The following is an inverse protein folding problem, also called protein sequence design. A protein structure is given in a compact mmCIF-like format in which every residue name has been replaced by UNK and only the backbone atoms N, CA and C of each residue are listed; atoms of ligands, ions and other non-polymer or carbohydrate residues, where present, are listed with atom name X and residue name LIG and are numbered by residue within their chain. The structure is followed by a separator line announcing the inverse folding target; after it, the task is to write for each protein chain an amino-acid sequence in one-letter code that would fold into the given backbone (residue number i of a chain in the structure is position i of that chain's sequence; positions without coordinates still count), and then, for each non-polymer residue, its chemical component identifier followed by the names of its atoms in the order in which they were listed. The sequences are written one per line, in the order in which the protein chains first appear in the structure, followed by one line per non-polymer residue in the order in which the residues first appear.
data_IF_628883684907
#
_entry.id   IF_628883684907
#
_cell.length_a   1.000
_cell.length_b   1.000
_cell.length_c   1.000
_cell.angle_alpha   90.00
_cell.angle_beta   90.00
_cell.angle_gamma   90.00
#
_symmetry.space_group_name_H-M   'P 1'
#
loop_
_entity.id
_entity.type
_entity.pdbx_description
1 polymer ?
#
# COMPACT_ATOMS: atom_id res chain seq x y z
N UNK A 1 21.85 15.81 1.38
CA UNK A 1 21.98 14.44 2.46
C UNK A 1 21.18 13.24 2.22
N UNK A 2 20.17 13.06 2.54
CA UNK A 2 18.92 11.78 2.09
C UNK A 2 19.42 12.06 1.08
N UNK A 3 18.84 12.46 -0.06
CA UNK A 3 18.63 12.42 -1.71
C UNK A 3 19.82 11.68 -2.02
N UNK A 4 21.70 12.00 -1.57
CA UNK A 4 22.76 11.36 -1.99
C UNK A 4 22.44 10.20 -1.80
N UNK A 5 21.95 9.59 -0.82
CA UNK A 5 22.10 8.63 -0.10
C UNK A 5 21.01 7.51 -1.09
N UNK A 6 19.81 8.15 -1.38
CA UNK A 6 18.93 7.70 -2.48
C UNK A 6 19.64 7.32 -3.52
N UNK A 7 20.50 8.34 -4.24
CA UNK A 7 21.06 8.16 -5.44
C UNK A 7 22.56 7.03 -5.40
N UNK A 8 22.79 7.14 -4.50
CA UNK A 8 23.93 5.98 -4.19
C UNK A 8 23.08 4.74 -4.48
N UNK A 9 21.79 4.70 -3.20
CA UNK A 9 21.90 3.43 -3.79
C UNK A 9 20.71 2.64 -4.89
N UNK A 10 20.54 4.14 -5.61
CA UNK A 10 20.02 4.01 -7.53
C UNK A 10 21.52 3.87 -8.07
N UNK A 11 22.90 4.19 -7.87
CA UNK A 11 23.45 3.31 -8.50
C UNK A 11 24.30 2.38 -8.04
N UNK A 12 23.98 1.49 -7.02
CA UNK A 12 24.19 0.61 -6.84
C UNK A 12 23.15 -0.19 -7.55
N UNK A 13 21.74 -0.27 -7.11
CA UNK A 13 20.82 -0.95 -8.14
C UNK A 13 21.60 -0.82 -9.48
N UNK A 14 21.84 0.19 -10.56
CA UNK A 14 22.17 0.04 -11.31
C UNK A 14 23.53 -0.25 -11.54
N UNK A 15 24.30 -1.01 -10.63
CA UNK A 15 25.58 -1.70 -10.85
C UNK A 15 25.10 -3.34 -10.68
N UNK A 16 24.09 -3.55 -10.15
CA UNK A 16 23.90 -4.86 -9.78
C UNK A 16 23.04 -5.22 -11.29
N UNK A 17 22.32 -3.99 -11.74
CA UNK A 17 21.23 -4.44 -13.19
C UNK A 17 22.70 -5.18 -14.18
N UNK A 18 23.84 -4.15 -14.17
CA UNK A 18 24.53 -4.14 -15.26
C UNK A 18 25.30 -5.22 -15.22
N UNK A 19 25.92 -5.71 -13.97
CA UNK A 19 26.43 -6.57 -13.78
C UNK A 19 26.19 -7.99 -14.12
N UNK A 20 24.56 -8.18 -14.24
CA UNK A 20 23.86 -9.33 -14.79
C UNK A 20 23.19 -9.21 -15.96
N UNK A 21 23.26 -7.99 -16.68
CA UNK A 21 22.44 -7.61 -18.30
C UNK A 21 23.04 -8.61 -19.38
N UNK A 22 24.17 -9.61 -18.96
CA UNK A 22 25.04 -10.43 -19.86
C UNK A 22 23.90 -12.05 -19.89
N UNK A 23 22.67 -12.38 -18.84
CA UNK A 23 22.23 -13.31 -18.12
C UNK A 23 21.11 -13.73 -19.56
N UNK A 24 20.51 -12.87 -19.72
CA UNK A 24 19.51 -12.45 -20.54
C UNK A 24 19.63 -11.84 -21.96
N UNK A 25 18.89 -12.15 -22.85
CA UNK A 25 19.13 -11.34 -24.04
C UNK A 25 18.04 -10.28 -24.07
N UNK A 26 17.11 -10.57 -23.08
CA UNK A 26 15.73 -9.10 -22.78
C UNK A 26 15.74 -9.27 -21.23
N UNK A 27 15.67 -8.34 -20.79
CA UNK A 27 15.55 -7.44 -19.39
C UNK A 27 14.60 -7.08 -18.94
N UNK A 28 13.53 -7.59 -18.45
CA UNK A 28 12.18 -6.48 -17.85
C UNK A 28 12.25 -5.88 -16.44
N UNK A 29 12.58 -4.89 -16.14
CA UNK A 29 12.59 -4.59 -14.69
C UNK A 29 11.47 -3.99 -14.43
N UNK A 30 10.98 -4.28 -13.28
CA UNK A 30 9.44 -3.69 -13.15
C UNK A 30 10.02 -3.57 -11.30
N UNK A 31 8.79 -2.47 -10.97
CA UNK A 31 8.27 -1.88 -9.79
C UNK A 31 7.39 -2.44 -9.44
N UNK A 32 7.29 -2.80 -8.11
CA UNK A 32 5.72 -3.16 -7.29
C UNK A 32 4.71 -1.80 -7.27
N UNK A 33 5.31 -0.75 -7.01
CA UNK A 33 4.99 0.39 -6.41
C UNK A 33 6.31 1.53 -6.36
N UNK A 34 5.65 2.57 -6.68
CA UNK A 34 6.42 4.30 -5.99
C UNK A 34 6.68 4.48 -4.36
N UNK A 35 6.87 5.28 -4.20
CA UNK A 35 7.52 5.64 -2.81
C UNK A 35 7.39 6.84 -3.01
N UNK A 36 5.96 7.69 -1.52
CA UNK A 36 6.20 8.77 -1.59
C UNK A 36 6.68 9.77 -0.33
N UNK A 37 7.40 10.71 -0.21
CA UNK A 37 7.39 11.51 1.38
C UNK A 37 6.59 11.47 2.29
N UNK A 38 6.54 11.38 3.66
CA UNK A 38 5.45 12.15 4.19
C UNK A 38 6.00 12.60 5.19
N UNK A 39 5.20 13.79 5.71
CA UNK A 39 5.54 14.35 7.07
C UNK A 39 5.04 13.76 8.39
N UNK A 40 4.04 13.36 8.50
CA UNK A 40 3.69 12.50 9.80
C UNK A 40 3.51 11.15 9.77
N UNK A 41 3.18 10.70 10.79
CA UNK A 41 3.11 8.89 11.11
C UNK A 41 1.82 9.13 11.91
N UNK A 42 0.47 7.91 11.34
CA UNK A 42 -0.58 8.37 12.02
C UNK A 42 -0.66 6.82 12.50
N UNK A 43 -1.30 6.53 13.90
CA UNK A 43 -0.77 5.41 14.88
C UNK A 43 -2.72 4.97 15.27
N UNK A 44 -3.12 4.37 13.64
CA UNK A 44 -4.64 4.04 13.70
C UNK A 44 -5.05 2.88 15.15
N UNK A 45 -4.41 2.29 15.30
CA UNK A 45 -4.33 1.22 16.73
C UNK A 45 -4.47 2.21 18.06
N UNK A 46 -3.89 3.38 18.16
CA UNK A 46 -4.23 4.61 18.87
C UNK A 46 -5.33 5.22 18.79
N UNK A 47 -5.69 5.43 18.15
CA UNK A 47 -7.28 6.18 17.46
C UNK A 47 -8.40 5.02 18.03
N UNK A 48 -8.17 4.16 18.09
CA UNK A 48 -8.94 3.15 18.13
C UNK A 48 -8.58 3.05 19.90
N UNK A 49 -7.45 2.89 20.57
CA UNK A 49 -7.58 3.11 21.47
C UNK A 49 -8.56 4.10 22.19
N UNK A 50 -8.06 5.55 21.93
CA UNK A 50 -8.78 6.68 22.59
C UNK A 50 -10.29 6.76 22.21
N UNK A 51 -10.96 5.94 21.13
CA UNK A 51 -12.04 5.47 20.82
C UNK A 51 -12.88 4.26 21.78
N UNK A 52 -12.36 3.77 22.68
CA UNK A 52 -12.57 2.71 23.61
C UNK A 52 -12.32 1.62 22.79
N UNK A 53 -12.51 1.22 21.67
CA UNK A 53 -12.44 0.41 21.16
C UNK A 53 -11.33 -0.84 20.55
N UNK A 54 -10.62 -0.64 21.12
CA UNK A 54 -9.11 -1.09 21.24
C UNK A 54 -8.74 -1.22 22.77
N UNK A 55 -8.01 -2.38 23.43
CA UNK A 55 -7.52 -2.16 24.25
C UNK A 55 -5.74 -2.81 24.63
N UNK A 56 -5.08 -2.04 25.10
CA UNK A 56 -3.29 -2.70 25.03
C UNK A 56 -3.24 -2.88 26.54
N UNK A 57 -2.36 -3.95 26.55
CA UNK A 57 -1.83 -4.68 28.09
C UNK A 57 -0.42 -4.30 27.87
N UNK A 58 0.97 -3.74 28.31
CA UNK A 58 1.85 -3.31 27.97
C UNK A 58 2.51 -2.87 26.52
N UNK A 59 3.05 -3.81 25.99
CA UNK A 59 3.51 -3.30 24.21
C UNK A 59 2.23 -5.07 23.42
N UNK A 60 0.98 -5.63 23.77
CA UNK A 60 0.48 -6.34 23.69
C UNK A 60 -1.11 -5.55 23.24
N UNK A 61 -1.72 -6.21 22.49
CA UNK A 61 -3.19 -5.84 22.31
C UNK A 61 -3.93 -7.33 23.44
N UNK A 62 -4.91 -6.85 23.92
CA UNK A 62 -5.72 -7.42 25.03
C UNK A 62 -6.72 -7.69 24.34
N UNK A 63 -7.22 -8.83 23.58
CA UNK A 63 -7.27 -9.13 22.54
C UNK A 63 -9.31 -9.75 23.07
N UNK A 64 -8.82 -10.06 24.42
CA UNK A 64 -10.41 -10.39 25.47
C UNK A 64 -11.45 -9.29 25.62
N UNK A 65 -10.50 -7.91 25.27
CA UNK A 65 -11.14 -6.55 25.64
C UNK A 65 -11.20 -5.64 24.28
N UNK A 66 -10.91 -6.22 23.59
CA UNK A 66 -10.50 -5.49 22.01
C UNK A 66 -11.54 -5.76 21.27
N UNK A 67 -12.52 -4.81 20.39
CA UNK A 67 -13.97 -5.31 19.86
C UNK A 67 -13.24 -4.38 18.35
N UNK A 68 -12.52 -3.85 18.43
CA UNK A 68 -11.71 -3.83 16.69
C UNK A 68 -10.18 -3.42 16.68
N UNK A 69 -9.78 -3.63 15.63
CA UNK A 69 -8.13 -3.95 15.06
C UNK A 69 -7.60 -3.38 13.93
N UNK A 70 -6.95 -2.35 13.75
CA UNK A 70 -5.88 -2.43 12.62
C UNK A 70 -4.81 -3.16 12.47
N UNK A 71 -5.22 -4.07 11.14
CA UNK A 71 -4.32 -5.36 11.26
C UNK A 71 -3.30 -4.86 9.83
N UNK A 72 -2.85 -3.44 9.37
CA UNK A 72 -2.15 -3.31 8.55
C UNK A 72 -2.75 -2.97 6.96
N UNK A 73 -2.23 -2.81 5.74
CA UNK A 73 -3.02 -2.71 4.48
C UNK A 73 -4.23 -2.21 4.19
N UNK A 74 -4.27 -0.80 5.58
CA UNK A 74 -5.52 -0.58 5.14
C UNK A 74 -6.82 -1.13 5.83
N UNK A 75 -6.62 -1.97 6.53
CA UNK A 75 -8.13 -3.40 7.08
C UNK A 75 -8.12 -3.04 8.51
N UNK A 76 -9.02 -2.19 9.03
CA UNK A 76 -9.10 -1.93 9.90
C UNK A 76 -10.85 -3.31 10.28
N UNK A 77 -10.60 -4.60 11.38
CA UNK A 77 -11.55 -5.76 11.53
C UNK A 77 -12.18 -5.59 13.27
N UNK A 78 -13.38 -5.71 12.89
CA UNK A 78 -14.03 -6.28 14.36
C UNK A 78 -13.50 -7.54 14.33
N UNK A 79 -13.23 -7.27 16.21
CA UNK A 79 -13.12 -8.94 16.73
C UNK A 79 -14.22 -9.77 17.07
N UNK A 80 -14.52 -10.22 15.84
CA UNK A 80 -16.22 -10.62 16.21
C UNK A 80 -16.02 -12.29 16.46
N UNK A 81 -17.49 -12.49 17.16
CA UNK A 81 -17.49 -13.60 17.38
C UNK A 81 -17.52 -15.11 16.24
N UNK A 82 -16.94 -15.90 16.44
CA UNK A 82 -16.75 -17.22 15.57
C UNK A 82 -16.53 -16.79 14.45
N UNK A 83 -15.69 -15.82 14.43
CA UNK A 83 -14.63 -15.12 12.75
C UNK A 83 -12.88 -15.29 13.40
N UNK A 84 -12.94 -14.00 14.59
CA UNK A 84 -11.55 -14.14 15.19
C UNK A 84 -11.50 -15.42 16.72
N UNK A 85 -10.25 -15.66 16.50
CA UNK A 85 -9.94 -16.35 17.26
C UNK A 85 -9.67 -16.10 19.06
N UNK A 86 -10.50 -14.68 19.49
CA UNK A 86 -10.82 -13.98 20.64
C UNK A 86 -11.30 -13.18 20.58
N UNK A 87 -12.63 -13.23 19.72
CA UNK A 87 -14.25 -12.94 18.90
C UNK A 87 -15.26 -12.65 20.14
N UNK A 88 -15.10 -11.45 20.63
CA UNK A 88 -16.22 -10.43 21.62
C UNK A 88 -17.31 -9.69 21.37
N UNK A 89 -17.02 -9.56 20.06
CA UNK A 89 -18.13 -8.49 19.64
C UNK A 89 -19.11 -9.74 18.80
N UNK A 90 -20.52 -9.95 19.14
CA UNK A 90 -21.57 -9.94 18.46
C UNK A 90 -22.00 -9.74 17.17
N UNK A 91 -22.27 -10.50 16.47
CA UNK A 91 -23.26 -9.82 14.97
C UNK A 91 -24.47 -8.83 15.08
N UNK A 92 -25.19 -8.83 16.22
CA UNK A 92 -25.97 -7.82 16.23
C UNK A 92 -25.22 -6.64 16.52
N UNK A 93 -24.13 -6.47 17.22
CA UNK A 93 -23.35 -5.12 17.58
C UNK A 93 -22.64 -4.50 16.46
N UNK A 94 -21.98 -5.42 15.20
CA UNK A 94 -21.49 -5.11 14.60
C UNK A 94 -21.85 -3.61 13.33
N UNK A 95 -22.88 -4.06 12.91
CA UNK A 95 -23.30 -2.60 11.97
C UNK A 95 -23.13 -1.36 12.41
N UNK A 96 -23.71 -1.01 14.44
CA UNK A 96 -23.48 -0.38 14.83
C UNK A 96 -21.81 -0.08 15.20
N UNK A 97 -21.06 -0.80 15.42
CA UNK A 97 -19.62 -0.40 15.76
C UNK A 97 -19.01 0.13 14.63
N UNK A 98 -19.39 -0.79 13.31
CA UNK A 98 -18.37 -0.48 12.00
C UNK A 98 -19.05 1.07 11.95
N UNK A 99 -20.22 1.62 12.07
CA UNK A 99 -20.55 2.80 12.01
C UNK A 99 -20.32 4.08 12.59
N UNK A 100 -19.85 3.55 13.85
CA UNK A 100 -18.94 4.60 15.24
C UNK A 100 -17.53 4.60 14.70
N UNK A 101 -17.06 3.40 14.34
CA UNK A 101 -15.43 3.45 14.01
C UNK A 101 -15.27 4.47 12.61
N UNK A 102 -16.14 4.05 11.45
CA UNK A 102 -15.96 5.17 10.44
C UNK A 102 -16.77 6.45 10.35
N UNK A 103 -17.69 7.08 11.62
CA UNK A 103 -17.66 8.27 12.23
C UNK A 103 -16.91 8.96 12.43
N UNK A 104 -15.66 8.48 13.32
CA UNK A 104 -14.38 8.71 14.34
C UNK A 104 -13.80 8.99 13.12
N UNK A 105 -13.56 7.93 12.35
CA UNK A 105 -11.98 8.12 11.08
C UNK A 105 -12.18 8.83 9.81
N UNK A 106 -13.30 9.00 9.51
CA UNK A 106 -13.66 10.41 8.72
C UNK A 106 -13.63 11.64 9.19
N UNK A 107 -13.66 11.77 10.80
CA UNK A 107 -13.71 12.94 11.14
C UNK A 107 -12.09 13.10 11.93
N UNK A 108 -10.96 12.00 11.57
CA UNK A 108 -9.66 12.25 11.90
C UNK A 108 -8.67 13.67 11.11
N UNK A 109 -8.65 14.74 11.86
CA UNK A 109 -7.79 15.47 11.39
C UNK A 109 -6.66 15.98 12.36
N UNK A 110 -5.35 16.69 11.61
CA UNK A 110 -4.27 16.82 12.24
C UNK A 110 -4.68 18.49 13.15
N UNK A 111 -4.38 18.09 14.17
CA UNK A 111 -4.93 19.64 14.90
C UNK A 111 -4.18 20.54 14.70
N UNK A 112 -2.71 20.79 14.12
CA UNK A 112 -1.83 21.81 13.84
C UNK A 112 -2.36 22.37 12.32
N UNK A 113 -2.61 21.38 11.27
CA UNK A 113 -2.75 21.72 10.04
C UNK A 113 -4.17 21.95 9.88
N UNK A 114 -5.35 21.22 10.11
CA UNK A 114 -6.26 21.56 9.92
C UNK A 114 -6.32 20.51 8.81
N UNK A 115 -6.14 19.31 8.35
CA UNK A 115 -5.52 18.46 7.15
C UNK A 115 -6.05 17.30 7.53
N UNK A 116 -7.66 17.30 6.79
CA UNK A 116 -8.28 15.41 6.92
C UNK A 116 -6.92 14.61 7.13
N UNK A 117 -7.40 13.55 7.49
CA UNK A 117 -5.67 12.27 7.29
C UNK A 117 -6.23 11.06 6.42
N UNK A 118 -7.67 11.32 7.19
CA UNK A 118 -8.35 9.95 5.71
C UNK A 118 -8.96 10.41 4.84
N UNK A 119 -9.36 10.23 3.55
CA UNK A 119 -9.90 10.67 2.59
C UNK A 119 -10.45 10.14 1.59
N UNK A 120 -10.60 8.74 1.84
CA UNK A 120 -11.50 7.32 1.49
C UNK A 120 -11.70 6.31 2.24
N UNK A 121 -12.80 5.81 3.03
CA UNK A 121 -13.05 5.03 3.35
C UNK A 121 -14.39 4.18 3.16
N UNK A 122 -14.23 2.71 3.14
CA UNK A 122 -15.11 1.78 2.96
C UNK A 122 -15.48 1.14 3.65
N UNK A 123 -16.77 0.90 4.18
CA UNK A 123 -16.81 -0.10 5.14
C UNK A 123 -18.54 -0.89 4.82
N UNK A 124 -17.94 -2.47 5.39
CA UNK A 124 -19.04 -2.63 5.20
C UNK A 124 -20.15 -3.30 6.28
N UNK A 125 -21.55 -3.25 5.85
CA UNK A 125 -22.62 -3.14 6.74
C UNK A 125 -22.76 -4.71 7.09
N UNK A 126 -22.15 -6.10 6.57
CA UNK A 126 -22.30 -7.12 7.04
C UNK A 126 -20.66 -7.67 7.78
N UNK A 127 -20.28 -8.67 8.52
CA UNK A 127 -19.18 -8.90 8.37
C UNK A 127 -18.42 -9.14 7.13
N UNK A 128 -17.48 -9.19 7.20
CA UNK A 128 -16.64 -9.19 5.43
C UNK A 128 -15.80 -10.48 5.98
N UNK A 129 -15.48 -11.11 4.32
CA UNK A 129 -14.29 -12.00 4.66
C UNK A 129 -13.46 -12.76 5.05
N UNK A 130 -12.93 -13.57 5.13
CA UNK A 130 -11.61 -13.98 6.13
C UNK A 130 -10.30 -12.78 5.04
N UNK A 131 -10.56 -12.79 4.23
CA UNK A 131 -9.55 -11.77 3.35
C UNK A 131 -9.68 -10.62 2.89
N UNK A 132 -10.68 -10.07 3.45
CA UNK A 132 -11.25 -8.76 3.85
C UNK A 132 -11.49 -7.68 4.63
N UNK A 133 -11.35 -6.28 4.48
CA UNK A 133 -11.57 -5.64 5.69
C UNK A 133 -13.12 -5.16 6.09
N UNK A 134 -13.28 -5.35 7.39
CA UNK A 134 -14.78 -4.74 7.70
C UNK A 134 -14.77 -3.10 7.75
N UNK A 135 -13.69 -2.50 7.69
CA UNK A 135 -13.49 -0.96 7.43
C UNK A 135 -12.04 -1.18 6.37
N UNK A 136 -12.19 -0.21 5.46
CA UNK A 136 -11.23 -0.38 4.13
C UNK A 136 -10.85 1.50 4.14
N UNK A 137 -9.30 1.72 4.50
CA UNK A 137 -9.16 2.39 4.27
C UNK A 137 -8.26 2.57 2.72
N UNK A 138 -8.91 3.02 1.98
CA UNK A 138 -8.36 3.61 0.54
C UNK A 138 -8.21 4.67 -0.10
N UNK A 139 -7.91 5.58 0.85
CA UNK A 139 -7.33 6.71 0.82
C UNK A 139 -6.32 7.53 1.70
N UNK A 140 -5.56 8.17 1.96
CA UNK A 140 -4.85 8.79 3.23
C UNK A 140 -4.55 10.02 2.10
N UNK A 141 -4.18 11.33 3.02
CA UNK A 141 -3.74 11.98 2.53
C UNK A 141 -2.00 12.43 2.61
N UNK A 142 -1.55 12.80 1.15
CA UNK A 142 -0.12 12.37 1.10
C UNK A 142 0.98 12.69 2.30
N UNK A 143 0.91 13.55 2.71
CA UNK A 143 1.35 13.87 4.03
C UNK A 143 1.56 13.08 5.23
N UNK A 144 0.78 12.32 5.51
CA UNK A 144 0.39 11.15 6.45
C UNK A 144 0.78 9.90 5.63
N UNK A 145 1.62 9.04 6.85
CA UNK A 145 2.28 7.71 6.48
C UNK A 145 1.21 7.07 7.64
N UNK A 146 0.44 5.81 7.23
CA UNK A 146 -0.36 4.64 8.55
C UNK A 146 0.36 3.44 9.02
N UNK A 147 0.53 3.34 10.43
CA UNK A 147 1.00 2.50 11.31
C UNK A 147 0.18 1.44 11.84
N UNK A 148 0.54 0.17 12.43
CA UNK A 148 -0.07 -0.58 12.70
C UNK A 148 0.27 -0.64 14.06
N UNK A 149 1.26 -0.12 15.02
CA UNK A 149 2.10 0.26 16.00
C UNK A 149 1.38 0.70 17.21
N UNK A 150 1.82 0.10 18.33
CA UNK A 150 0.39 0.26 19.50
C UNK A 150 1.26 0.52 20.85
N UNK A 151 2.43 0.80 21.03
CA UNK A 151 3.64 1.51 21.72
C UNK A 151 3.04 2.81 22.34
N UNK A 152 2.34 3.66 21.31
CA UNK A 152 2.78 4.54 21.29
C UNK A 152 1.74 5.73 21.71
N UNK A 153 2.18 6.68 22.32
CA UNK A 153 1.06 7.78 23.17
C UNK A 153 0.32 8.69 22.13
N UNK A 154 0.68 9.11 21.53
CA UNK A 154 -0.04 10.05 20.39
C UNK A 154 -0.45 9.76 19.46
N UNK A 155 -1.47 10.22 18.69
CA UNK A 155 -2.11 9.89 17.18
C UNK A 155 -0.98 9.95 16.10
N UNK A 156 -0.35 11.29 15.99
CA UNK A 156 0.23 11.75 15.11
C UNK A 156 1.65 11.58 15.87
N UNK A 157 2.62 11.29 15.09
CA UNK A 157 4.19 11.85 15.22
C UNK A 157 4.81 12.91 13.96
N UNK A 158 5.71 13.56 14.39
CA UNK A 158 6.00 14.26 13.25
C UNK A 158 6.99 13.03 12.96
N UNK A 159 7.23 13.11 11.71
CA UNK A 159 8.89 12.90 10.91
C UNK A 159 9.93 13.31 11.19
N UNK A 160 11.05 12.44 11.74
CA UNK A 160 12.75 13.42 12.05
C UNK A 160 13.27 12.71 11.12
N UNK A 161 13.83 13.43 10.46
CA UNK A 161 14.81 12.75 9.18
C UNK A 161 16.01 11.77 10.17
N UNK A 162 16.33 11.03 9.27
CA UNK A 162 17.60 10.09 10.01
C UNK A 162 17.26 9.42 11.46
N UNK A 163 15.53 9.16 12.20
CA UNK A 163 15.09 8.86 13.02
C UNK A 163 14.40 7.95 12.91
N UNK A 164 13.49 8.40 12.14
CA UNK A 164 12.11 8.05 11.19
C UNK A 164 11.65 7.49 9.98
N UNK A 165 10.73 6.42 9.83
CA UNK A 165 10.40 6.41 8.57
C UNK A 165 10.03 7.80 7.88
N UNK A 166 10.69 8.17 6.58
CA UNK A 166 10.52 9.39 6.18
C UNK A 166 9.79 9.46 4.99
N UNK A 167 9.32 8.43 4.20
CA UNK A 167 8.23 8.10 2.97
C UNK A 167 7.80 7.00 3.25
N UNK A 168 6.83 6.37 2.86
CA UNK A 168 5.62 5.37 2.63
C UNK A 168 5.46 5.30 1.40
N UNK A 169 4.66 4.08 1.10
CA UNK A 169 3.95 3.37 0.34
C UNK A 169 2.42 2.55 0.74
N UNK A 170 1.54 3.04 -0.14
CA UNK A 170 0.11 2.27 0.09
C UNK A 170 -0.89 3.33 0.69
N UNK A 171 -2.11 3.11 0.45
CA UNK A 171 -3.49 3.73 0.79
C UNK A 171 -3.35 5.54 -0.06
N UNK A 172 -2.17 5.29 -0.80
CA UNK A 172 -2.87 6.63 -1.07
C UNK A 172 -3.61 6.37 -3.05
N UNK A 173 -4.09 7.36 -3.80
CA UNK A 173 -4.89 6.96 -4.76
C UNK A 173 -3.90 6.87 -5.71
N UNK A 174 -4.32 5.97 -6.85
CA UNK A 174 -3.38 5.16 -7.88
C UNK A 174 -2.36 6.10 -8.31
N UNK A 175 -2.95 7.11 -8.76
CA UNK A 175 -2.20 8.42 -9.51
C UNK A 175 -0.96 8.70 -8.19
N UNK A 176 -1.19 8.15 -7.12
CA UNK A 176 0.32 8.58 -6.17
C UNK A 176 1.27 7.91 -5.91
N UNK A 177 1.60 6.85 -6.62
CA UNK A 177 1.96 5.75 -6.87
C UNK A 177 2.77 5.03 -8.07
N UNK A 178 3.58 5.78 -8.82
CA UNK A 178 3.94 5.78 -9.74
C UNK A 178 5.19 4.77 -9.69
N UNK A 179 5.20 3.95 -10.53
CA UNK A 179 6.33 3.06 -10.18
C UNK A 179 6.98 2.57 -11.76
N UNK A 180 8.10 2.31 -11.75
CA UNK A 180 9.10 2.10 -13.04
C UNK A 180 8.70 0.93 -13.88
N UNK A 181 9.09 0.71 -14.87
CA UNK A 181 8.89 -0.60 -16.01
C UNK A 181 9.89 0.05 -16.74
N UNK A 182 10.95 -1.14 -16.82
CA UNK A 182 12.01 -1.32 -18.47
C UNK A 182 11.99 -2.10 -18.86
N UNK A 183 11.92 -2.21 -20.03
CA UNK A 183 12.07 -3.01 -21.04
C UNK A 183 13.29 -2.87 -22.08
N UNK A 184 14.36 -3.79 -21.27
CA UNK A 184 15.43 -3.47 -21.79
C UNK A 184 16.07 -4.63 -23.04
N UNK A 185 16.93 -4.60 -24.07
CA UNK A 185 17.29 -5.85 -24.77
C UNK A 185 17.06 -5.90 -26.08
N UNK A 186 17.59 -6.80 -27.12
CA UNK A 186 17.65 -6.94 -28.42
C UNK A 186 16.13 -6.81 -28.75
N UNK A 187 14.95 -7.04 -28.27
CA UNK A 187 13.77 -6.90 -28.78
C UNK A 187 13.14 -5.30 -28.39
N UNK A 188 13.74 -4.50 -27.77
CA UNK A 188 12.96 -3.67 -27.32
C UNK A 188 13.86 -2.24 -28.10
N UNK A 189 12.91 -1.05 -27.95
CA UNK A 189 12.96 0.10 -28.82
C UNK A 189 13.57 0.92 -27.60
N UNK A 190 14.94 1.51 -28.14
CA UNK A 190 15.47 2.59 -27.25
C UNK A 190 15.02 3.63 -27.13
N UNK A 191 14.72 4.33 -26.07
CA UNK A 191 14.74 5.86 -26.06
C UNK A 191 12.77 6.17 -25.98
N UNK A 192 11.94 5.17 -25.98
CA UNK A 192 10.85 5.42 -26.07
C UNK A 192 10.15 5.73 -24.44
N UNK A 193 9.85 6.84 -24.15
CA UNK A 193 9.39 6.21 -22.81
C UNK A 193 7.72 6.53 -22.69
N UNK A 194 6.70 5.66 -22.40
CA UNK A 194 5.18 5.27 -22.17
C UNK A 194 4.76 5.03 -21.18
N UNK A 195 3.39 4.97 -21.07
CA UNK A 195 2.61 4.65 -19.91
C UNK A 195 2.38 3.37 -19.75
N UNK A 196 2.58 2.74 -18.65
CA UNK A 196 2.42 1.28 -18.57
C UNK A 196 1.81 0.64 -17.17
N UNK A 197 0.71 0.26 -17.21
CA UNK A 197 0.33 -0.58 -16.03
C UNK A 197 1.38 -2.09 -15.87
N UNK A 198 1.53 -1.94 -14.24
CA UNK A 198 1.98 -3.56 -13.80
C UNK A 198 1.51 -4.93 -14.56
N UNK A 199 0.23 -4.39 -14.69
CA UNK A 199 -0.89 -5.56 -15.17
C UNK A 199 -0.25 -5.71 -16.60
N UNK A 200 0.00 -4.58 -16.99
CA UNK A 200 0.78 -5.02 -18.83
C UNK A 200 1.91 -5.78 -19.09
N UNK A 201 2.21 -5.63 -18.11
CA UNK A 201 4.15 -6.45 -18.11
C UNK A 201 3.74 -7.95 -18.54
N UNK A 202 2.60 -8.75 -17.93
CA UNK A 202 2.60 -10.14 -18.10
C UNK A 202 2.20 -10.24 -19.18
N UNK A 203 1.05 -9.96 -19.81
CA UNK A 203 0.45 -10.28 -21.38
C UNK A 203 1.53 -9.64 -22.52
N UNK A 204 2.43 -8.54 -22.03
CA UNK A 204 3.83 -8.40 -23.26
C UNK A 204 4.67 -9.53 -22.91
N UNK A 205 5.21 -9.97 -21.72
CA UNK A 205 6.06 -11.39 -21.58
C UNK A 205 5.47 -12.36 -22.36
N UNK A 206 4.21 -12.69 -22.60
CA UNK A 206 3.64 -13.90 -22.82
C UNK A 206 3.42 -13.38 -24.10
N UNK A 207 3.68 -12.31 -24.92
CA UNK A 207 3.88 -12.31 -26.73
C UNK A 207 5.26 -12.74 -26.89
N UNK A 208 6.02 -12.35 -26.03
CA UNK A 208 7.46 -13.04 -26.58
C UNK A 208 7.83 -14.50 -26.46
N UNK A 209 6.66 -14.90 -25.36
CA UNK A 209 6.94 -17.04 -26.07
C UNK A 209 5.51 -17.41 -27.17
N UNK A 210 4.81 -16.16 -27.83
CA UNK A 210 3.95 -16.70 -28.78
C UNK A 210 2.86 -16.78 -28.17
N UNK A 211 2.28 -16.94 -26.64
CA UNK A 211 1.59 -17.52 -25.48
C UNK A 211 0.15 -16.79 -25.73
N UNK A 212 -0.72 -16.87 -25.96
CA UNK A 212 -2.19 -16.50 -26.14
C UNK A 212 -2.92 -16.89 -25.09
N UNK A 213 -2.78 -15.82 -24.44
CA UNK A 213 -3.77 -15.89 -23.32
C UNK A 213 -4.89 -15.00 -22.64
N UNK A 214 -5.84 -14.98 -21.64
CA UNK A 214 -6.78 -13.39 -21.50
C UNK A 214 -5.96 -13.11 -20.40
N UNK A 215 -5.92 -11.39 -20.42
CA UNK A 215 -5.42 -11.18 -19.19
C UNK A 215 -6.27 -10.03 -19.19
N UNK A 216 -5.67 -9.33 -17.81
CA UNK A 216 -6.36 -8.22 -17.31
C UNK A 216 -5.71 -6.77 -17.72
N UNK A 217 -4.40 -6.69 -17.82
CA UNK A 217 -3.26 -6.00 -18.66
C UNK A 217 -3.40 -6.19 -20.28
N UNK A 218 -2.97 -5.08 -21.33
CA UNK A 218 -3.02 -4.57 -22.55
C UNK A 218 -1.36 -5.72 -22.73
N UNK A 219 -1.38 -5.70 -24.19
CA UNK A 219 0.26 -5.75 -24.91
C UNK A 219 0.91 -4.09 -24.59
N UNK A 220 1.76 -4.17 -24.89
CA UNK A 220 3.05 -2.78 -25.00
C UNK A 220 3.42 -3.27 -26.22
N UNK A 221 2.90 -3.28 -27.11
CA UNK A 221 2.89 -3.26 -28.70
C UNK A 221 4.34 -2.45 -29.13
N UNK A 222 3.96 -0.79 -28.47
CA UNK A 222 4.45 -0.03 -28.55
C UNK A 222 6.40 -0.08 -28.15
N UNK A 223 6.20 -0.94 -27.32
CA UNK A 223 7.78 -1.54 -26.90
C UNK A 223 8.82 -2.28 -27.60
N UNK A 224 8.07 -2.83 -28.42
CA UNK A 224 9.02 -3.65 -29.49
C UNK A 224 9.12 -3.29 -30.48
N UNK A 225 10.98 -3.29 -30.92
CA UNK A 225 11.10 -3.04 -32.89
C UNK A 225 10.20 -3.28 -33.39
N UNK A 226 10.18 -2.46 -34.58
CA UNK A 226 9.53 -2.83 -35.74
C UNK A 226 9.55 -4.18 -36.50
N UNK A 227 10.85 -5.08 -36.47
CA UNK A 227 10.93 -5.95 -36.89
C UNK A 227 10.71 -7.42 -36.04
N UNK A 228 10.17 -7.20 -35.11
CA UNK A 228 9.74 -7.62 -33.73
C UNK A 228 8.09 -8.04 -34.30
N UNK A 229 7.94 -9.49 -35.46
CA UNK A 229 6.81 -9.49 -35.99
C UNK A 229 6.48 -11.31 -35.05
N UNK A 230 5.23 -11.61 -33.91
CA UNK A 230 4.82 -12.70 -33.36
C UNK A 230 3.66 -11.90 -33.79
N UNK A 231 3.07 -12.87 -35.09
CA UNK A 231 1.34 -12.68 -35.32
C UNK A 231 0.66 -13.87 -34.02
#
# INVERSE_FOLDING_TARGET
RSLDHIFEVYKLASNFITAHISVADNIIICSDHGIRKVKKRVYLNKVLEKLNVLKVNGDKIDWKRTKAYYGGGGIVRINLRNREKYGIVNKNEFSKLVKYITYNLERLEDQITREKILTVIYSNESPAGDREGDIIIAGVNPRYSISTAIEKEEILEDVIPYFTITADHGYYKDEDMEGIVIFYGKLFRKGKLTNAKIIDVMPTILKIFGINIKADGRILNEVFKNSFNHT
#
